data_IF_062250941020
#
_entry.id   IF_062250941020
#
_cell.length_a   1.000
_cell.length_b   1.000
_cell.length_c   1.000
_cell.angle_alpha   90.00
_cell.angle_beta   90.00
_cell.angle_gamma   90.00
#
_symmetry.space_group_name_H-M   'P 1'
#
loop_
_entity.id
_entity.type
_entity.pdbx_description
1 polymer ?
#
# COMPACT_ATOMS: atom_id res chain seq x y z
N UNK A 1 14.12 30.06 -7.17
CA UNK A 1 13.89 28.47 -7.04
C UNK A 1 15.10 28.68 -6.23
N UNK A 2 15.14 27.14 -5.25
CA UNK A 2 16.57 27.48 -4.42
C UNK A 2 16.82 26.12 -5.13
N UNK A 3 18.04 25.99 -5.47
CA UNK A 3 19.23 25.59 -5.77
C UNK A 3 18.97 23.96 -5.41
N UNK A 4 18.76 23.91 -4.28
CA UNK A 4 18.71 22.16 -3.36
C UNK A 4 17.23 21.98 -4.07
N UNK A 5 16.16 22.29 -4.85
CA UNK A 5 15.00 21.89 -5.51
C UNK A 5 15.44 21.10 -6.99
N UNK A 6 16.41 21.59 -7.76
CA UNK A 6 16.96 21.02 -8.90
C UNK A 6 17.25 19.78 -8.55
N UNK A 7 17.84 19.62 -7.07
CA UNK A 7 18.75 18.28 -7.14
C UNK A 7 17.72 17.04 -6.93
N UNK A 8 16.60 17.51 -6.92
CA UNK A 8 15.47 16.09 -6.72
C UNK A 8 15.93 15.02 -6.79
N UNK A 9 16.16 13.90 -6.01
CA UNK A 9 16.21 12.68 -6.40
C UNK A 9 15.03 11.94 -5.70
N UNK A 10 14.11 11.01 -6.62
CA UNK A 10 13.09 10.38 -6.78
C UNK A 10 13.57 9.14 -5.15
N UNK A 11 12.77 8.94 -4.02
CA UNK A 11 13.32 7.67 -3.63
C UNK A 11 13.65 6.12 -4.32
N UNK A 12 14.84 5.65 -3.51
CA UNK A 12 14.59 4.00 -3.84
C UNK A 12 13.30 3.75 -3.64
N UNK A 13 13.64 2.02 -4.68
CA UNK A 13 12.85 1.24 -4.38
C UNK A 13 13.08 0.56 -3.02
N UNK A 14 12.07 0.33 -1.96
CA UNK A 14 12.28 -0.71 -0.63
C UNK A 14 11.94 -2.07 -1.15
N UNK A 15 12.68 -2.77 -1.23
CA UNK A 15 12.04 -4.47 -1.66
C UNK A 15 11.67 -5.14 -0.39
N UNK A 16 10.60 -5.89 -0.06
CA UNK A 16 10.50 -6.64 0.94
C UNK A 16 11.56 -7.34 1.45
N UNK A 17 11.97 -8.22 0.28
CA UNK A 17 13.12 -9.15 0.50
C UNK A 17 14.39 -9.04 1.21
N UNK A 18 14.94 -7.63 1.77
CA UNK A 18 15.97 -6.72 2.44
C UNK A 18 15.70 -7.37 4.05
N UNK A 19 14.76 -7.90 4.78
CA UNK A 19 14.19 -7.83 5.76
C UNK A 19 15.19 -9.69 6.42
N UNK A 20 15.41 -10.36 5.11
CA UNK A 20 15.80 -12.00 5.53
C UNK A 20 16.54 -11.92 6.67
N UNK A 21 17.49 -10.96 6.74
CA UNK A 21 18.98 -10.56 7.72
C UNK A 21 18.30 -10.76 9.08
N UNK A 22 17.70 -11.74 9.77
CA UNK A 22 17.80 -12.01 11.20
C UNK A 22 19.42 -11.56 12.09
N UNK A 23 19.26 -10.21 12.20
CA UNK A 23 20.56 -10.07 13.27
C UNK A 23 19.44 -8.67 13.48
N UNK A 24 19.60 -7.90 14.57
CA UNK A 24 19.12 -6.54 15.68
C UNK A 24 19.13 -5.51 14.25
N UNK A 25 18.25 -5.34 13.42
CA UNK A 25 18.06 -3.65 12.52
C UNK A 25 18.87 -2.77 13.35
N UNK A 26 20.32 -2.83 12.71
CA UNK A 26 21.23 -2.27 13.30
C UNK A 26 21.19 -0.70 11.36
N UNK A 27 20.46 0.34 12.10
CA UNK A 27 20.28 1.15 11.37
C UNK A 27 21.58 1.91 11.26
N UNK A 28 22.96 1.05 10.53
CA UNK A 28 23.87 1.75 10.41
C UNK A 28 24.37 1.62 8.60
N UNK A 29 23.50 1.46 7.78
CA UNK A 29 23.96 1.65 6.59
C UNK A 29 23.32 2.68 5.48
N UNK A 30 22.41 3.18 6.19
CA UNK A 30 21.68 5.00 6.14
C UNK A 30 21.92 5.74 6.85
N UNK A 31 22.24 5.93 7.76
CA UNK A 31 22.52 6.60 9.12
C UNK A 31 23.72 7.26 9.32
N UNK A 32 24.07 8.55 8.63
CA UNK A 32 25.16 9.72 8.67
C UNK A 32 24.60 10.75 8.71
N UNK A 33 23.99 10.77 10.68
CA UNK A 33 23.24 12.02 10.68
C UNK A 33 23.91 12.51 12.10
N UNK A 34 24.58 13.24 12.54
CA UNK A 34 25.32 14.30 13.15
C UNK A 34 24.08 14.80 14.38
N UNK A 35 24.49 14.22 15.24
CA UNK A 35 23.10 14.48 16.37
C UNK A 35 23.73 15.83 16.95
N UNK A 36 22.72 17.10 16.38
CA UNK A 36 22.24 18.17 16.74
C UNK A 36 21.41 18.92 16.32
N UNK A 37 20.12 18.05 15.87
CA UNK A 37 19.20 18.98 15.85
C UNK A 37 17.50 18.30 16.27
N UNK A 38 16.80 18.12 16.58
CA UNK A 38 15.60 17.94 16.82
C UNK A 38 14.74 17.60 15.30
N UNK A 39 14.97 17.48 14.41
CA UNK A 39 13.79 17.48 13.06
C UNK A 39 13.86 15.99 13.13
N UNK A 40 12.19 15.89 12.94
CA UNK A 40 11.86 14.86 12.53
C UNK A 40 13.00 13.92 11.54
N UNK A 41 12.82 12.53 11.21
CA UNK A 41 13.33 11.71 10.46
C UNK A 41 13.26 11.69 9.20
N UNK A 42 13.78 12.60 8.27
CA UNK A 42 13.37 12.43 6.70
C UNK A 42 13.81 11.70 5.96
N UNK A 43 13.00 11.01 5.29
CA UNK A 43 13.24 9.74 4.04
C UNK A 43 13.67 10.83 3.17
N UNK A 44 15.01 11.04 2.58
CA UNK A 44 15.55 11.35 1.14
C UNK A 44 14.92 11.93 0.03
N UNK A 45 14.30 12.25 -0.71
CA UNK A 45 13.10 12.49 -2.07
C UNK A 45 12.39 12.78 -1.70
N UNK A 46 11.45 12.74 -0.33
CA UNK A 46 10.38 13.12 0.08
C UNK A 46 9.92 14.72 0.57
N UNK A 47 9.19 15.49 0.57
CA UNK A 47 8.99 16.63 1.18
C UNK A 47 8.17 16.36 2.19
N UNK A 48 8.17 17.43 3.05
CA UNK A 48 7.12 17.23 4.53
C UNK A 48 5.87 17.51 4.10
N UNK A 49 5.63 18.02 3.12
CA UNK A 49 4.28 18.22 2.30
C UNK A 49 3.44 16.57 2.09
N UNK A 50 4.25 15.97 1.77
CA UNK A 50 3.97 14.27 1.60
C UNK A 50 4.92 13.19 2.38
N UNK A 51 4.98 13.82 4.03
CA UNK A 51 5.11 12.70 4.78
C UNK A 51 4.31 12.09 5.05
N UNK A 52 4.48 10.72 5.74
CA UNK A 52 3.47 9.97 6.09
C UNK A 52 2.17 10.52 7.20
N UNK A 53 2.83 11.56 7.87
CA UNK A 53 1.95 11.58 9.44
C UNK A 53 0.81 12.82 8.78
N UNK A 54 1.03 13.80 7.43
CA UNK A 54 0.49 14.44 6.87
C UNK A 54 -0.49 13.20 5.97
N UNK A 55 -0.29 12.04 4.93
CA UNK A 55 -1.04 11.92 4.55
C UNK A 55 -2.36 10.87 5.27
N UNK A 56 -2.01 10.23 6.40
CA UNK A 56 -2.67 9.61 7.17
C UNK A 56 -3.65 10.67 8.35
N UNK A 57 -3.08 11.87 8.33
CA UNK A 57 -4.16 12.90 8.80
C UNK A 57 -5.06 13.52 7.95
N UNK A 58 -4.91 12.75 6.66
CA UNK A 58 -5.93 13.64 5.45
C UNK A 58 -6.08 14.96 5.14
N UNK A 59 -4.12 15.51 5.26
CA UNK A 59 -3.87 16.74 4.94
C UNK A 59 -2.97 16.87 3.65
N UNK A 60 -3.69 15.91 2.96
CA UNK A 60 -3.55 15.65 1.44
C UNK A 60 -4.36 16.18 0.40
N UNK A 61 -4.00 16.11 -0.74
CA UNK A 61 -4.93 16.30 -1.67
C UNK A 61 -5.11 14.96 -2.39
N UNK A 62 -5.80 14.37 -3.75
CA UNK A 62 -5.48 13.10 -5.03
C UNK A 62 -4.88 13.87 -5.31
N UNK A 63 -3.54 12.83 -5.81
CA UNK A 63 -3.76 11.19 -5.46
C UNK A 63 -2.60 10.71 -4.16
N UNK A 64 -2.81 11.83 -3.17
CA UNK A 64 -1.84 11.59 -2.29
C UNK A 64 -2.55 11.66 -0.84
N UNK A 65 -3.64 10.75 -0.92
CA UNK A 65 -4.43 10.64 0.00
C UNK A 65 -4.17 9.31 0.82
N UNK A 66 -4.85 9.45 1.82
CA UNK A 66 -5.11 8.39 2.75
C UNK A 66 -5.57 6.99 1.73
N UNK A 67 -6.61 7.70 1.36
CA UNK A 67 -7.58 6.35 0.45
C UNK A 67 -6.54 5.79 -0.62
N UNK A 68 -5.96 6.61 -0.70
CA UNK A 68 -5.08 6.90 -2.05
C UNK A 68 -4.10 6.10 -2.17
N UNK A 69 -3.05 6.23 -0.70
CA UNK A 69 -2.46 5.08 -0.12
C UNK A 69 -2.77 3.99 0.54
N UNK A 70 -3.93 3.63 0.60
CA UNK A 70 -4.67 2.55 0.80
C UNK A 70 -5.27 1.75 -0.35
N UNK A 71 -5.75 1.91 -1.37
CA UNK A 71 -5.65 1.62 -2.66
C UNK A 71 -4.15 1.38 -3.36
N UNK A 72 -3.45 1.61 -3.12
CA UNK A 72 -1.63 1.57 -3.94
C UNK A 72 -1.43 0.28 -2.65
N UNK A 73 -1.86 0.18 -1.37
CA UNK A 73 -1.12 -0.53 -0.90
C UNK A 73 -2.14 -2.30 -0.94
N UNK A 74 -3.74 -1.99 -1.58
CA UNK A 74 -4.27 -2.79 -2.07
C UNK A 74 -3.87 -3.46 -3.13
N UNK A 75 -4.05 -2.83 -4.00
CA UNK A 75 -4.03 -3.12 -6.18
C UNK A 75 -2.17 -3.37 -6.25
N UNK A 76 -1.49 -2.28 -5.54
CA UNK A 76 -0.10 -2.29 -6.33
C UNK A 76 1.16 -2.80 -4.87
N UNK A 77 1.02 -2.82 -3.89
CA UNK A 77 1.94 -3.53 -2.84
C UNK A 77 1.58 -4.59 -2.05
N UNK A 78 0.35 -4.99 -2.42
CA UNK A 78 -0.17 -6.35 -1.56
C UNK A 78 -0.32 -6.09 -0.23
N UNK A 79 -0.35 -5.54 0.52
CA UNK A 79 0.24 -5.34 2.17
C UNK A 79 -1.11 -4.10 2.54
N UNK A 80 -2.27 -4.19 2.43
CA UNK A 80 -3.41 -3.08 2.95
C UNK A 80 -3.92 -3.66 4.14
N UNK A 81 -3.18 -4.86 4.49
CA UNK A 81 -3.53 -5.13 6.22
C UNK A 81 -3.00 -4.54 6.98
N UNK A 82 -1.66 -3.66 6.89
CA UNK A 82 -0.96 -3.13 7.63
C UNK A 82 -1.57 -1.96 7.82
N UNK A 83 -1.98 -1.03 6.88
CA UNK A 83 -2.79 0.49 6.96
C UNK A 83 -3.90 0.05 8.13
N UNK A 84 -4.59 -1.12 7.37
CA UNK A 84 -6.08 -1.55 7.92
C UNK A 84 -5.66 -1.43 9.83
N UNK A 85 -4.80 -2.28 9.65
CA UNK A 85 -4.62 -2.87 11.34
C UNK A 85 -4.11 -1.29 12.34
N UNK A 86 -2.94 -0.85 11.52
CA UNK A 86 -2.26 0.54 11.96
C UNK A 86 -3.96 1.43 12.25
N UNK A 87 -4.31 2.19 11.77
CA UNK A 87 -5.98 2.70 11.65
C UNK A 87 -6.47 1.93 12.65
N UNK A 88 -7.00 1.20 12.52
CA UNK A 88 -7.82 0.86 13.70
C UNK A 88 -7.10 0.44 15.27
N UNK A 89 -5.73 0.05 15.38
CA UNK A 89 -5.06 0.14 16.78
C UNK A 89 -4.94 1.91 17.37
N UNK A 90 -5.02 3.05 15.88
CA UNK A 90 -5.05 4.02 16.55
C UNK A 90 -6.79 4.13 17.22
N UNK A 91 -7.39 4.61 16.46
CA UNK A 91 -8.62 4.56 16.59
C UNK A 91 -9.04 3.64 18.48
N UNK A 92 -8.80 2.35 18.30
CA UNK A 92 -8.84 1.57 19.16
C UNK A 92 -8.24 2.13 20.64
N UNK A 93 -7.00 2.73 20.32
CA UNK A 93 -6.28 3.43 21.54
C UNK A 93 -7.09 4.46 21.91
N UNK A 94 -7.70 5.65 21.09
CA UNK A 94 -8.69 6.96 21.30
C UNK A 94 -9.60 6.03 22.26
N UNK A 95 -9.90 5.20 21.74
CA UNK A 95 -11.47 4.48 22.70
C UNK A 95 -11.10 4.36 23.83
N UNK A 96 -10.18 3.40 23.68
CA UNK A 96 -9.79 3.21 25.22
C UNK A 96 -9.42 3.95 26.15
N UNK A 97 -8.35 4.66 25.50
CA UNK A 97 -8.14 6.35 26.79
C UNK A 97 -9.19 6.98 27.28
N UNK A 98 -10.39 6.84 26.00
CA UNK A 98 -12.08 7.52 26.86
C UNK A 98 -12.86 7.01 27.60
N UNK A 99 -12.24 5.05 27.74
CA UNK A 99 -12.98 4.89 28.75
C UNK A 99 -12.94 5.52 30.21
N UNK A 100 -13.97 4.99 31.28
CA UNK A 100 -13.50 5.38 32.45
C UNK A 100 -13.20 4.91 33.31
N UNK A 101 -11.90 5.44 34.24
CA UNK A 101 -10.80 4.95 35.00
C UNK A 101 -11.21 3.60 35.55
N UNK A 102 -12.34 2.94 35.98
CA UNK A 102 -12.72 1.83 36.65
C UNK A 102 -12.38 0.63 35.13
N UNK A 103 -13.48 0.99 34.25
CA UNK A 103 -13.30 0.28 33.33
C UNK A 103 -11.77 -0.03 32.41
N UNK A 104 -10.73 0.71 32.44
CA UNK A 104 -9.67 0.72 32.19
C UNK A 104 -9.28 -0.09 33.21
N UNK A 105 -9.13 0.17 34.66
CA UNK A 105 -8.36 -0.90 35.93
C UNK A 105 -8.69 -1.87 35.19
N UNK A 106 -9.85 -2.71 34.97
CA UNK A 106 -9.94 -4.13 34.32
C UNK A 106 -8.71 -4.64 33.14
N UNK A 107 -8.34 -3.61 32.39
CA UNK A 107 -7.31 -4.08 31.65
C UNK A 107 -5.97 -3.37 31.86
N UNK A 108 -5.04 -3.44 32.97
CA UNK A 108 -4.02 -3.18 33.06
C UNK A 108 -3.18 -3.50 31.94
N UNK A 109 -2.35 -2.39 31.60
CA UNK A 109 -0.62 -1.98 30.82
C UNK A 109 0.21 -3.44 31.13
N UNK A 110 0.59 -4.13 29.99
CA UNK A 110 1.23 -5.03 30.11
C UNK A 110 2.77 -4.61 30.74
N UNK A 111 3.49 -5.20 31.92
CA UNK A 111 4.83 -4.92 32.47
C UNK A 111 5.77 -4.57 30.90
N UNK A 112 6.30 -3.62 30.89
CA UNK A 112 7.65 -3.39 30.19
C UNK A 112 8.52 -4.27 30.10
N UNK A 113 8.12 -5.69 29.85
CA UNK A 113 9.25 -6.43 29.69
C UNK A 113 8.84 -7.66 28.49
N UNK A 114 9.36 -7.22 27.55
CA UNK A 114 8.71 -8.66 26.39
C UNK A 114 9.47 -9.52 26.29
N UNK A 115 10.07 -10.28 27.35
CA UNK A 115 10.81 -11.57 28.07
C UNK A 115 10.92 -11.62 29.19
N UNK A 116 9.69 -11.19 30.31
CA UNK A 116 9.99 -12.29 31.59
C UNK A 116 10.33 -13.36 31.65
N UNK A 117 11.19 -14.10 31.53
CA UNK A 117 11.51 -15.12 32.08
C UNK A 117 10.45 -16.41 32.70
N UNK A 118 9.89 -15.51 33.99
CA UNK A 118 8.77 -16.37 34.49
C UNK A 118 7.83 -16.28 34.07
N UNK A 119 7.71 -16.11 32.25
CA UNK A 119 5.98 -16.29 32.09
C UNK A 119 6.38 -16.75 30.80
N UNK A 120 7.81 -17.95 30.86
CA UNK A 120 7.79 -18.70 29.73
C UNK A 120 7.42 -20.35 29.82
N UNK A 121 7.26 -20.87 29.26
CA UNK A 121 7.17 -22.37 29.66
C UNK A 121 8.61 -23.23 30.41
N UNK A 122 8.86 -23.23 31.42
CA UNK A 122 9.55 -24.26 32.43
C UNK A 122 9.91 -25.49 31.39
N UNK A 123 10.70 -25.75 30.90
CA UNK A 123 11.30 -26.87 30.14
C UNK A 123 10.81 -26.95 28.49
N UNK A 124 11.67 -27.64 27.76
CA UNK A 124 11.56 -27.95 26.25
C UNK A 124 10.69 -29.06 26.26
N UNK A 125 9.53 -28.61 25.46
CA UNK A 125 8.96 -29.63 24.67
C UNK A 125 9.23 -29.22 23.44
N UNK A 126 10.19 -30.40 22.83
CA UNK A 126 10.86 -30.69 21.43
C UNK A 126 9.00 -30.89 20.69
N UNK A 127 9.03 -30.26 20.07
CA UNK A 127 7.85 -30.31 18.71
C UNK A 127 7.68 -31.76 18.04
N UNK A 128 7.21 -32.73 18.93
CA UNK A 128 6.97 -33.48 18.15
C UNK A 128 5.98 -33.60 16.90
N UNK A 129 6.10 -33.58 15.56
CA UNK A 129 4.96 -33.19 14.38
C UNK A 129 4.03 -34.51 14.68
N UNK A 130 2.78 -33.82 15.00
CA UNK A 130 1.59 -34.35 15.30
C UNK A 130 1.26 -34.75 14.31
N UNK A 131 1.24 -34.17 12.68
CA UNK A 131 1.68 -34.88 11.57
C UNK A 131 1.84 -36.31 11.23
N UNK A 132 3.13 -37.06 11.94
CA UNK A 132 3.69 -38.35 11.82
C UNK A 132 3.03 -38.93 13.24
N UNK A 133 2.39 -38.65 14.00
CA UNK A 133 1.33 -39.32 15.21
C UNK A 133 -0.03 -39.59 14.22
N UNK A 134 -0.31 -38.41 13.57
CA UNK A 134 -1.73 -38.64 13.16
C UNK A 134 -1.89 -39.47 12.04
N UNK A 135 -0.61 -39.91 11.48
CA UNK A 135 -0.12 -40.55 9.95
C UNK A 135 -0.02 -42.02 10.67
N UNK A 136 0.60 -42.41 11.96
CA UNK A 136 0.62 -43.73 12.08
C UNK A 136 -0.43 -44.23 12.93
N UNK A 137 -1.42 -43.36 13.30
CA UNK A 137 -2.30 -44.16 13.54
C UNK A 137 -3.64 -44.35 13.12
N UNK A 138 -3.35 -43.71 11.82
CA UNK A 138 -4.87 -43.85 10.60
C UNK A 138 -4.52 -45.31 10.01
N UNK A 139 -3.39 -45.57 10.20
CA UNK A 139 -2.83 -46.87 9.01
C UNK A 139 -2.68 -48.10 10.20
N UNK A 140 -3.16 -47.80 11.21
CA UNK A 140 -2.49 -49.17 12.34
C UNK A 140 -3.49 -49.70 13.45
N UNK A 141 -4.72 -50.09 12.68
CA UNK A 141 -6.12 -51.13 12.88
C UNK A 141 -6.53 -51.41 12.26
N UNK A 142 -7.13 -52.79 12.48
CA UNK A 142 -8.29 -52.88 11.16
C UNK A 142 -9.61 -53.21 11.70
N UNK A 143 -10.46 -52.75 10.60
CA UNK A 143 -11.88 -52.78 10.75
C UNK A 143 -12.67 -53.89 11.87
N UNK A 144 -13.92 -52.33 12.34
CA UNK A 144 -14.63 -52.47 13.18
C UNK A 144 -16.07 -51.80 12.37
N UNK A 145 -16.97 -52.08 12.06
CA UNK A 145 -18.02 -51.70 11.61
C UNK A 145 -19.03 -51.52 13.00
N UNK A 146 -19.76 -49.94 13.30
CA UNK A 146 -20.75 -49.98 13.90
C UNK A 146 -20.89 -48.29 13.92
N UNK A 147 -22.31 -47.83 13.87
CA UNK A 147 -22.95 -47.43 14.23
C UNK A 147 -23.64 -46.40 14.16
N UNK A 148 -24.87 -45.67 13.42
CA UNK A 148 -25.60 -44.88 13.55
C UNK A 148 -26.71 -44.46 14.89
N UNK A 149 -26.49 -43.65 15.67
CA UNK A 149 -27.99 -43.51 16.56
C UNK A 149 -28.16 -41.84 16.02
N UNK A 150 -29.55 -41.81 16.30
CA UNK A 150 -29.98 -40.72 15.65
C UNK A 150 -30.68 -39.59 16.17
N UNK A 151 -31.26 -38.55 15.71
CA UNK A 151 -31.91 -37.22 16.67
C UNK A 151 -33.00 -37.59 17.94
N UNK A 152 -32.04 -36.79 19.16
CA UNK A 152 -33.10 -35.39 19.72
C UNK A 152 -31.94 -34.76 20.28
N UNK A 153 -32.32 -33.82 20.42
CA UNK A 153 -32.79 -32.63 21.54
C UNK A 153 -32.55 -30.80 21.19
N UNK A 154 -33.69 -30.30 20.79
CA UNK A 154 -33.10 -29.00 20.69
C UNK A 154 -33.20 -28.39 22.43
N UNK A 155 -32.56 -26.81 22.21
CA UNK A 155 -32.29 -26.18 23.47
C UNK A 155 -33.67 -25.26 23.22
N UNK A 156 -34.36 -24.77 24.65
CA UNK A 156 -35.50 -23.61 24.86
C UNK A 156 -35.44 -22.87 24.90
N UNK A 157 -34.09 -21.99 24.27
CA UNK A 157 -34.21 -20.39 24.47
C UNK A 157 -34.04 -19.65 23.27
N UNK A 158 -34.58 -19.82 22.21
CA UNK A 158 -35.16 -19.11 21.03
C UNK A 158 -36.42 -18.06 21.08
N UNK A 159 -36.27 -16.79 21.19
CA UNK A 159 -36.78 -15.59 21.15
C UNK A 159 -36.57 -15.18 19.64
N UNK A 160 -38.51 -15.30 19.28
CA UNK A 160 -38.45 -14.76 17.60
C UNK A 160 -38.23 -12.86 17.38
N UNK A 161 -38.01 -12.81 15.70
CA UNK A 161 -37.52 -11.86 15.20
C UNK A 161 -38.73 -11.03 15.06
N UNK A 162 -38.63 -9.61 15.53
CA UNK A 162 -39.47 -8.61 15.19
C UNK A 162 -39.39 -7.70 14.16
N UNK A 163 -40.73 -7.48 13.34
CA UNK A 163 -40.40 -7.06 12.14
C UNK A 163 -40.23 -5.53 12.15
N UNK A 164 -40.32 -4.80 11.10
CA UNK A 164 -39.50 -3.76 10.79
C UNK A 164 -40.69 -2.14 11.11
N UNK A 165 -40.23 -1.44 11.11
CA UNK A 165 -41.37 0.05 11.03
C UNK A 165 -40.65 0.86 10.61
N UNK A 166 -40.80 1.95 9.60
CA UNK A 166 -40.30 2.46 8.71
C UNK A 166 -40.82 4.00 8.94
N UNK A 167 -39.50 5.21 9.17
CA UNK A 167 -40.01 6.33 8.89
C UNK A 167 -38.82 6.85 8.35
N UNK A 168 -39.08 7.76 7.56
CA UNK A 168 -38.12 8.40 6.94
C UNK A 168 -37.72 10.11 7.31
N UNK A 169 -36.44 10.09 7.11
CA UNK A 169 -36.24 11.96 7.36
C UNK A 169 -35.02 12.14 6.23
N UNK A 170 -35.09 13.03 5.33
CA UNK A 170 -34.41 13.39 4.37
C UNK A 170 -33.58 14.76 4.61
N UNK A 171 -32.42 14.94 4.15
CA UNK A 171 -31.85 15.91 4.52
C UNK A 171 -30.60 15.93 3.49
N UNK A 172 -30.42 16.15 2.45
CA UNK A 172 -29.20 16.57 1.30
C UNK A 172 -28.01 17.15 2.17
N UNK A 173 -26.87 17.00 2.31
CA UNK A 173 -25.81 17.68 2.41
C UNK A 173 -24.67 16.71 1.89
N UNK A 174 -23.84 17.84 1.10
CA UNK A 174 -22.36 17.29 0.12
C UNK A 174 -21.56 18.13 0.84
N UNK A 175 -20.44 17.04 1.05
CA UNK A 175 -18.84 17.66 1.19
C UNK A 175 -18.09 17.12 2.75
N UNK A 176 -18.20 15.95 3.09
CA UNK A 176 -17.00 15.56 3.70
C UNK A 176 -17.43 14.09 4.15
N UNK A 177 -16.68 13.41 3.46
CA UNK A 177 -16.45 11.63 4.11
C UNK A 177 -15.50 11.54 4.89
N UNK A 178 -15.96 12.10 6.35
CA UNK A 178 -15.46 12.05 7.83
C UNK A 178 -15.44 10.20 7.74
N UNK A 179 -14.80 9.11 8.22
CA UNK A 179 -14.58 7.80 8.26
C UNK A 179 -15.66 7.92 9.38
N UNK A 180 -16.77 7.42 9.72
CA UNK A 180 -17.69 6.61 10.10
C UNK A 180 -17.47 6.31 11.35
N UNK A 181 -18.20 6.15 12.52
CA UNK A 181 -17.67 5.16 13.58
C UNK A 181 -17.81 3.75 13.64
N UNK A 182 -17.06 2.89 14.25
CA UNK A 182 -16.98 1.61 14.09
C UNK A 182 -17.89 0.61 14.85
N UNK A 183 -19.04 0.64 14.62
CA UNK A 183 -20.16 0.44 15.22
C UNK A 183 -21.00 -0.95 14.80
N UNK A 184 -20.78 -2.02 15.11
CA UNK A 184 -21.92 -2.99 14.73
C UNK A 184 -22.96 -3.23 13.80
N UNK A 185 -21.98 -3.90 12.86
CA UNK A 185 -23.12 -4.63 11.69
C UNK A 185 -22.84 -5.91 12.20
N UNK A 186 -23.68 -6.63 12.61
CA UNK A 186 -24.23 -8.21 12.07
C UNK A 186 -24.07 -8.64 10.62
N UNK A 187 -23.13 -8.70 9.73
CA UNK A 187 -23.24 -9.40 8.45
C UNK A 187 -23.96 -10.82 8.35
N UNK A 188 -25.38 -10.61 8.25
CA UNK A 188 -26.60 -11.61 7.36
C UNK A 188 -25.81 -11.94 6.20
N UNK A 189 -24.64 -13.24 6.11
CA UNK A 189 -24.53 -13.46 4.75
C UNK A 189 -23.21 -14.90 4.43
N UNK A 190 -23.11 -15.38 3.43
CA UNK A 190 -22.72 -16.84 3.54
C UNK A 190 -21.17 -16.83 3.68
N UNK A 191 -20.65 -17.81 4.79
CA UNK A 191 -19.42 -18.03 4.82
C UNK A 191 -19.16 -17.22 6.14
N UNK A 192 -19.76 -17.07 7.38
CA UNK A 192 -19.29 -16.86 8.38
C UNK A 192 -18.01 -16.74 9.20
N UNK A 193 -17.05 -16.77 8.87
CA UNK A 193 -15.54 -16.82 9.72
C UNK A 193 -16.11 -16.86 10.82
N UNK A 194 -16.05 -17.93 11.81
CA UNK A 194 -16.30 -17.94 13.07
C UNK A 194 -14.82 -17.39 13.73
N UNK A 195 -15.13 -16.43 14.56
CA UNK A 195 -13.70 -15.44 14.79
C UNK A 195 -13.25 -15.77 16.13
N UNK A 196 -14.69 -16.23 17.04
CA UNK A 196 -14.02 -17.06 18.40
C UNK A 196 -13.40 -18.04 18.12
N UNK A 197 -13.87 -19.53 17.54
CA UNK A 197 -13.10 -20.89 16.98
C UNK A 197 -11.61 -19.94 16.76
N UNK A 198 -11.71 -19.37 15.58
CA UNK A 198 -9.81 -18.99 15.08
C UNK A 198 -9.26 -18.64 16.04
N UNK A 199 -9.58 -17.93 16.99
CA UNK A 199 -9.00 -16.79 17.90
C UNK A 199 -8.91 -17.72 19.00
N UNK A 200 -9.79 -18.62 19.16
CA UNK A 200 -9.45 -19.88 20.65
C UNK A 200 -8.31 -21.31 19.75
N UNK A 201 -8.29 -21.19 18.61
CA UNK A 201 -6.91 -21.74 17.96
C UNK A 201 -5.64 -20.94 18.17
N UNK A 202 -5.97 -20.01 17.92
CA UNK A 202 -4.86 -18.65 18.06
C UNK A 202 -3.79 -19.08 19.06
N UNK A 203 -4.90 -19.11 20.20
CA UNK A 203 -4.18 -19.09 22.11
C UNK A 203 -3.65 -20.49 21.91
N UNK A 204 -4.36 -21.86 21.33
CA UNK A 204 -3.80 -22.85 21.75
C UNK A 204 -2.58 -23.66 20.71
N UNK A 205 -2.37 -22.65 19.96
CA UNK A 205 -0.92 -23.00 18.97
C UNK A 205 0.16 -22.51 19.70
N UNK A 206 -0.24 -21.54 21.10
CA UNK A 206 1.31 -20.81 21.96
C UNK A 206 0.90 -21.78 23.18
N UNK A 207 0.52 -22.78 23.44
CA UNK A 207 0.10 -23.66 24.84
C UNK A 207 -0.63 -22.87 25.83
N UNK A 208 -1.99 -22.12 24.79
CA UNK A 208 -2.91 -21.11 26.33
C UNK A 208 -3.86 -22.59 26.33
N UNK A 209 -4.54 -23.16 27.45
CA UNK A 209 -5.51 -23.65 26.93
C UNK A 209 -6.83 -23.17 27.41
N UNK A 210 -6.75 -21.56 27.89
CA UNK A 210 -7.47 -21.04 28.97
C UNK A 210 -8.15 -19.82 28.18
N UNK A 211 -9.88 -19.83 28.32
CA UNK A 211 -10.06 -18.82 27.66
C UNK A 211 -9.70 -17.51 28.09
N UNK A 212 -9.70 -16.23 27.62
CA UNK A 212 -9.31 -15.02 27.77
C UNK A 212 -10.50 -14.63 28.71
N UNK A 213 -10.40 -13.58 29.88
CA UNK A 213 -11.25 -13.23 30.36
C UNK A 213 -12.42 -11.97 30.06
N UNK A 214 -13.77 -12.40 29.68
CA UNK A 214 -14.76 -11.35 29.36
C UNK A 214 -15.01 -10.12 30.09
N UNK A 215 -14.64 -9.98 30.78
CA UNK A 215 -14.71 -8.76 32.05
C UNK A 215 -13.56 -7.63 31.25
N UNK A 216 -12.83 -7.48 30.20
CA UNK A 216 -12.12 -6.60 29.58
C UNK A 216 -13.22 -5.97 28.66
N UNK A 217 -12.58 -4.61 28.67
CA UNK A 217 -13.37 -3.83 27.61
C UNK A 217 -12.89 -4.24 26.48
N UNK A 218 -13.56 -4.19 25.62
CA UNK A 218 -13.54 -4.38 23.65
C UNK A 218 -13.15 -6.00 23.59
N UNK A 219 -13.27 -7.26 24.85
CA UNK A 219 -12.98 -8.13 24.36
C UNK A 219 -13.27 -9.15 23.18
N UNK A 220 -14.21 -8.61 22.54
CA UNK A 220 -14.97 -9.22 21.70
C UNK A 220 -14.08 -8.71 20.00
N UNK A 221 -14.19 -7.48 20.41
CA UNK A 221 -13.46 -6.58 19.41
C UNK A 221 -12.08 -7.05 18.92
N UNK A 222 -11.45 -7.30 19.87
CA UNK A 222 -9.90 -7.95 20.45
C UNK A 222 -10.13 -9.26 19.73
N UNK A 223 -10.94 -10.02 19.63
CA UNK A 223 -11.06 -11.42 19.72
C UNK A 223 -11.22 -11.84 17.95
N UNK A 224 -11.79 -10.52 17.40
CA UNK A 224 -12.15 -10.66 16.18
C UNK A 224 -10.92 -9.92 15.33
N UNK A 225 -9.90 -9.07 16.07
CA UNK A 225 -8.69 -8.73 15.34
C UNK A 225 -7.83 -9.45 15.54
N UNK A 226 -7.76 -10.66 16.91
CA UNK A 226 -6.91 -11.70 16.49
C UNK A 226 -7.12 -12.93 15.37
N UNK A 227 -8.15 -13.15 15.19
CA UNK A 227 -9.12 -13.78 13.98
C UNK A 227 -8.67 -13.46 12.50
N UNK A 228 -8.07 -11.89 12.56
CA UNK A 228 -8.50 -11.69 11.16
C UNK A 228 -6.90 -11.12 11.09
N UNK A 229 -6.44 -10.37 11.84
CA UNK A 229 -4.99 -10.24 11.50
C UNK A 229 -3.53 -10.87 12.15
N UNK A 230 -3.77 -11.91 13.19
CA UNK A 230 -3.05 -12.09 14.36
C UNK A 230 -2.90 -13.93 13.99
N UNK A 231 -4.39 -14.53 13.85
CA UNK A 231 -4.33 -15.94 13.64
C UNK A 231 -3.37 -16.64 12.13
N UNK A 232 -3.19 -17.45 12.57
CA UNK A 232 -2.03 -18.24 11.40
C UNK A 232 -3.14 -18.53 10.12
N UNK A 233 -3.05 -18.45 8.98
CA UNK A 233 -4.08 -18.49 7.95
C UNK A 233 -5.60 -17.42 8.24
N UNK A 234 -5.28 -16.83 8.79
CA UNK A 234 -6.42 -15.05 9.02
C UNK A 234 -6.48 -14.23 7.50
N UNK A 235 -7.27 -14.43 7.39
CA UNK A 235 -8.30 -13.20 6.49
C UNK A 235 -7.36 -12.26 5.75
N UNK A 236 -6.65 -11.51 6.62
CA UNK A 236 -5.40 -10.37 6.45
C UNK A 236 -4.32 -10.26 7.84
N UNK A 237 -3.72 -11.91 7.45
CA UNK A 237 -3.05 -11.96 8.30
C UNK A 237 -1.88 -11.26 8.15
N UNK A 238 -1.03 -10.19 9.35
CA UNK A 238 -0.05 -9.76 9.58
C UNK A 238 1.94 -10.55 9.53
N UNK A 239 2.57 -9.96 8.11
CA UNK A 239 3.31 -10.40 7.85
C UNK A 239 4.67 -10.31 9.20
N UNK A 240 4.41 -10.65 10.07
CA UNK A 240 5.12 -10.32 11.48
C UNK A 240 6.46 -11.59 11.88
N UNK A 241 6.85 -11.25 12.90
CA UNK A 241 7.93 -12.69 13.12
C UNK A 241 6.89 -13.43 14.32
N UNK A 242 7.27 -14.35 14.22
CA UNK A 242 6.50 -15.65 15.08
C UNK A 242 6.71 -15.16 17.11
N UNK A 243 7.83 -14.47 16.89
CA UNK A 243 8.32 -13.64 18.07
C UNK A 243 7.13 -13.14 18.75
N UNK A 244 7.29 -11.88 18.11
CA UNK A 244 5.84 -10.86 17.90
C UNK A 244 4.45 -11.12 18.04
N UNK A 245 4.25 -12.00 17.51
CA UNK A 245 3.08 -12.84 17.02
C UNK A 245 2.52 -13.45 18.77
N UNK A 246 3.76 -14.07 18.86
CA UNK A 246 3.50 -14.85 20.15
C UNK A 246 3.05 -13.80 21.44
N UNK A 247 4.24 -13.00 21.56
CA UNK A 247 4.01 -11.44 22.42
C UNK A 247 2.92 -11.14 22.97
N UNK A 248 2.58 -10.79 21.42
CA UNK A 248 0.96 -10.01 21.64
C UNK A 248 0.00 -10.76 22.07
N UNK A 249 -0.01 -12.20 21.33
CA UNK A 249 -1.20 -13.46 21.55
C UNK A 249 -1.12 -13.79 23.49
N UNK A 250 0.31 -13.79 24.04
CA UNK A 250 0.22 -13.68 25.54
C UNK A 250 0.02 -11.91 26.26
N UNK A 251 -0.15 -11.10 25.86
CA UNK A 251 -0.18 -9.84 25.98
C UNK A 251 -1.73 -9.76 26.13
N UNK A 252 -2.25 -10.17 25.05
CA UNK A 252 -3.82 -10.30 24.88
C UNK A 252 -4.94 -10.81 25.40
N UNK A 253 -4.49 -12.03 25.72
CA UNK A 253 -5.09 -13.44 26.55
C UNK A 253 -5.23 -12.54 28.14
N UNK A 254 -3.88 -11.82 28.70
CA UNK A 254 -4.13 -10.93 30.07
C UNK A 254 -5.02 -9.58 30.44
N UNK A 255 -5.17 -9.04 28.89
CA UNK A 255 -5.53 -7.86 29.02
C UNK A 255 -6.11 -7.34 27.89
N UNK A 256 -6.88 -6.34 27.40
CA UNK A 256 -7.06 -5.61 26.39
C UNK A 256 -6.19 -4.00 26.55
N UNK A 257 -5.47 -4.04 27.38
CA UNK A 257 -5.27 -2.75 27.24
C UNK A 257 -3.99 -2.51 25.57
N UNK A 258 -4.52 -1.27 24.85
CA UNK A 258 -3.25 -0.85 23.73
C UNK A 258 -2.14 -1.36 23.78
N UNK A 259 -1.06 -1.28 24.90
CA UNK A 259 0.09 -2.00 24.78
C UNK A 259 0.28 -2.99 25.13
N UNK A 260 -0.43 -4.13 24.75
CA UNK A 260 -0.28 -5.61 24.44
C UNK A 260 -0.14 -5.55 23.06
N UNK A 261 -0.21 -4.80 22.44
CA UNK A 261 -0.33 -4.60 20.32
C UNK A 261 0.94 -3.87 20.18
N UNK A 262 1.81 -3.39 21.21
CA UNK A 262 3.21 -2.96 21.30
C UNK A 262 4.46 -3.50 19.88
N UNK A 263 4.25 -4.81 20.18
CA UNK A 263 5.31 -5.47 19.09
C UNK A 263 5.02 -5.81 18.18
N UNK A 264 3.30 -5.64 17.57
CA UNK A 264 3.16 -5.47 16.12
C UNK A 264 2.58 -4.39 15.85
N UNK A 265 2.59 -3.57 17.10
CA UNK A 265 2.74 -1.72 16.43
C UNK A 265 3.77 -1.68 15.61
N UNK A 266 4.60 -1.53 16.47
CA UNK A 266 6.09 -0.95 15.55
C UNK A 266 6.58 -2.01 14.82
N UNK A 267 6.63 -3.01 14.18
CA UNK A 267 6.94 -3.77 12.93
C UNK A 267 5.98 -3.78 12.08
N UNK A 268 4.52 -2.87 11.99
CA UNK A 268 3.89 -2.65 11.36
C UNK A 268 3.84 -1.15 11.00
N UNK A 269 3.99 -0.26 11.92
CA UNK A 269 4.37 0.85 11.80
C UNK A 269 5.93 1.30 10.80
N UNK A 270 6.85 0.35 11.01
CA UNK A 270 8.17 0.51 10.64
C UNK A 270 7.80 0.16 8.97
N UNK A 271 7.07 -0.40 8.73
CA UNK A 271 6.82 -1.19 7.39
C UNK A 271 6.03 -0.16 6.62
N UNK A 272 5.38 0.74 7.39
CA UNK A 272 4.10 1.72 6.49
C UNK A 272 4.87 2.71 5.99
N UNK A 273 5.90 3.11 7.37
CA UNK A 273 7.00 4.42 7.51
C UNK A 273 7.95 4.49 6.30
N UNK A 274 9.19 3.19 6.52
CA UNK A 274 9.76 3.29 5.93
C UNK A 274 9.80 2.22 4.64
N UNK A 275 9.13 1.22 3.69
CA UNK A 275 9.12 1.01 2.85
C UNK A 275 7.77 1.18 2.78
N UNK A 276 6.57 1.25 2.39
CA UNK A 276 5.18 1.65 1.72
C UNK A 276 5.20 2.96 1.39
N UNK A 277 5.42 3.95 2.80
CA UNK A 277 5.45 5.00 2.02
C UNK A 277 6.36 6.05 1.22
N UNK A 278 7.60 5.55 1.05
CA UNK A 278 8.49 5.78 0.33
C UNK A 278 7.89 5.33 -1.29
N UNK A 279 7.48 4.02 -1.20
CA UNK A 279 7.43 3.20 -2.74
C UNK A 279 6.27 3.83 -3.09
N UNK A 280 5.20 4.08 -2.22
CA UNK A 280 3.95 5.21 -2.52
C UNK A 280 4.11 5.93 -3.61
N UNK A 281 4.98 7.19 -2.52
CA UNK A 281 5.48 8.51 -3.03
C UNK A 281 6.04 8.27 -4.30
N UNK A 282 7.06 7.48 -4.81
CA UNK A 282 7.41 7.08 -5.75
C UNK A 282 6.98 6.90 -6.91
N UNK A 283 5.97 5.74 -6.91
CA UNK A 283 5.08 5.00 -7.41
C UNK A 283 3.69 6.54 -8.23
N UNK A 284 3.63 7.77 -7.32
CA UNK A 284 2.71 8.59 -7.27
C UNK A 284 3.06 9.57 -8.27
N UNK A 285 4.41 9.60 -8.51
CA UNK A 285 5.01 10.79 -9.48
C UNK A 285 4.83 10.36 -11.05
N UNK A 286 5.07 8.77 -10.79
CA UNK A 286 4.53 8.55 -12.48
C UNK A 286 3.41 8.86 -12.74
N UNK A 287 2.94 9.65 -13.70
CA UNK A 287 1.78 10.48 -14.69
C UNK A 287 0.97 9.35 -15.30
N UNK A 288 1.85 8.54 -16.15
CA UNK A 288 2.00 7.47 -17.41
C UNK A 288 1.83 6.41 -16.65
N UNK A 289 0.49 5.80 -17.40
CA UNK A 289 0.53 3.89 -17.06
C UNK A 289 2.03 3.10 -17.89
N UNK A 290 2.08 2.33 -17.82
CA UNK A 290 3.65 1.48 -18.72
C UNK A 290 3.43 1.63 -20.24
N UNK A 291 1.89 1.31 -20.86
CA UNK A 291 1.82 1.17 -21.97
C UNK A 291 1.76 2.97 -22.60
N UNK A 292 1.58 4.05 -22.45
CA UNK A 292 1.73 5.13 -22.06
C UNK A 292 3.83 5.90 -22.14
N UNK A 293 3.75 5.78 -20.90
CA UNK A 293 5.44 5.11 -20.61
C UNK A 293 6.34 4.78 -21.93
N UNK A 294 5.71 3.74 -22.34
CA UNK A 294 6.70 2.84 -23.07
C UNK A 294 6.54 3.83 -24.78
N UNK A 295 5.03 4.12 -24.97
CA UNK A 295 5.28 4.94 -26.34
C UNK A 295 5.97 6.12 -26.07
N UNK A 296 5.46 6.77 -24.97
CA UNK A 296 6.73 7.63 -24.87
C UNK A 296 8.35 7.71 -24.86
N UNK A 297 8.92 6.33 -24.78
CA UNK A 297 9.74 6.50 -24.96
C UNK A 297 10.21 6.16 -25.94
N UNK A 298 9.50 5.18 -26.95
CA UNK A 298 9.83 5.03 -28.05
C UNK A 298 9.57 6.28 -29.33
N UNK A 299 8.59 7.03 -28.59
CA UNK A 299 8.54 8.33 -29.54
C UNK A 299 9.93 9.33 -29.30
N UNK A 300 10.04 9.55 -28.17
CA UNK A 300 11.64 9.85 -27.49
C UNK A 300 12.85 9.68 -28.34
N UNK A 301 12.99 8.08 -28.72
CA UNK A 301 14.30 8.00 -29.21
C UNK A 301 13.73 7.78 -30.90
N UNK A 302 12.64 7.45 -31.42
CA UNK A 302 12.42 7.94 -32.72
C UNK A 302 12.69 9.52 -33.22
N UNK A 303 12.30 10.43 -32.45
CA UNK A 303 12.65 11.63 -32.32
C UNK A 303 14.20 12.15 -32.66
N UNK A 304 14.94 11.38 -31.94
CA UNK A 304 16.24 11.83 -32.04
C UNK A 304 16.79 10.92 -33.34
N UNK A 305 16.47 10.10 -33.39
CA UNK A 305 16.70 9.40 -34.89
C UNK A 305 16.26 10.21 -35.94
N UNK A 306 15.38 10.84 -36.41
CA UNK A 306 15.08 12.01 -36.87
C UNK A 306 16.04 13.55 -37.05
N UNK A 307 16.03 14.08 -35.63
CA UNK A 307 17.76 14.52 -35.38
C UNK A 307 18.45 14.15 -36.40
N UNK A 308 18.90 13.24 -36.00
CA UNK A 308 20.33 12.47 -36.74
C UNK A 308 20.23 12.88 -38.01
N UNK A 309 19.16 12.17 -38.68
CA UNK A 309 18.14 12.01 -39.99
C UNK A 309 18.86 13.58 -40.67
N UNK A 310 18.27 14.50 -40.08
CA UNK A 310 17.92 15.67 -40.84
C UNK A 310 19.88 16.69 -40.31
N UNK A 311 20.59 16.46 -39.33
CA UNK A 311 21.56 16.56 -39.22
C UNK A 311 22.71 15.43 -40.20
N UNK A 312 22.55 14.43 -40.79
CA UNK A 312 23.34 14.03 -41.82
C UNK A 312 23.01 14.36 -43.18
N UNK A 313 22.04 14.82 -43.47
CA UNK A 313 20.87 15.77 -44.78
C UNK A 313 21.60 16.77 -45.10
N UNK A 314 21.74 17.43 -43.54
CA UNK A 314 22.73 19.07 -43.79
C UNK A 314 24.25 18.71 -43.69
N UNK A 315 24.56 17.93 -43.65
CA UNK A 315 26.03 17.63 -43.53
C UNK A 315 26.64 17.48 -44.81
N UNK A 316 25.66 16.28 -45.48
CA UNK A 316 25.79 16.10 -46.98
C UNK A 316 25.43 17.29 -47.93
N UNK A 317 24.34 18.03 -47.62
CA UNK A 317 24.17 18.62 -48.75
C UNK A 317 25.17 19.95 -48.62
N UNK A 318 24.59 20.96 -49.83
CA UNK A 318 25.77 21.87 -49.99
C UNK A 318 25.30 23.46 -48.96
N UNK A 319 24.05 23.06 -48.37
CA UNK A 319 23.87 23.71 -47.08
C UNK A 319 25.26 24.67 -46.25
N UNK A 320 25.33 25.87 -45.99
CA UNK A 320 26.41 26.02 -44.93
C UNK A 320 26.15 25.35 -43.52
N UNK A 321 27.73 25.56 -42.65
CA UNK A 321 27.55 24.73 -41.66
C UNK A 321 26.60 24.96 -40.63
N UNK A 322 26.24 26.61 -40.45
CA UNK A 322 25.67 26.81 -39.73
C UNK A 322 24.10 26.33 -39.55
N UNK A 323 23.39 25.97 -40.49
CA UNK A 323 22.31 24.96 -40.44
C UNK A 323 21.99 23.97 -39.99
N UNK A 324 22.97 22.83 -39.82
CA UNK A 324 22.98 21.83 -38.72
C UNK A 324 22.49 21.93 -37.31
N UNK A 325 22.67 22.87 -37.12
CA UNK A 325 22.01 23.25 -35.69
C UNK A 325 20.63 23.58 -35.55
N UNK A 326 19.90 23.25 -36.85
CA UNK A 326 18.67 23.04 -36.72
C UNK A 326 18.20 21.35 -35.85
N UNK A 327 19.08 20.81 -36.34
CA UNK A 327 18.96 19.23 -36.05
C UNK A 327 18.81 19.46 -34.22
N UNK A 328 18.85 20.23 -33.67
CA UNK A 328 19.04 20.18 -32.00
C UNK A 328 17.52 20.58 -32.31
N UNK A 329 16.86 21.32 -32.34
CA UNK A 329 15.59 21.57 -32.04
C UNK A 329 15.04 19.93 -31.67
N UNK A 330 14.94 18.80 -32.95
CA UNK A 330 14.46 17.74 -32.74
C UNK A 330 14.91 16.59 -31.27
N UNK A 331 16.75 16.93 -31.22
CA UNK A 331 17.20 16.57 -30.37
C UNK A 331 16.93 16.60 -28.72
N UNK A 332 16.61 18.21 -28.61
CA UNK A 332 16.12 18.97 -27.35
C UNK A 332 14.73 17.96 -27.12
N UNK A 333 13.78 17.81 -28.15
CA UNK A 333 12.79 17.67 -27.53
C UNK A 333 12.62 15.98 -27.70
N UNK A 334 13.66 15.27 -28.35
CA UNK A 334 13.60 13.83 -28.09
C UNK A 334 13.91 13.28 -26.93
N UNK A 335 15.29 14.20 -26.91
CA UNK A 335 16.27 13.50 -25.60
C UNK A 335 14.82 13.96 -24.12
N UNK A 336 14.97 15.38 -24.27
CA UNK A 336 14.06 15.43 -22.87
C UNK A 336 12.64 14.46 -23.00
N UNK A 337 12.09 14.51 -23.84
CA UNK A 337 11.00 13.38 -23.69
C UNK A 337 11.63 11.83 -23.21
N UNK A 338 12.74 11.50 -23.49
CA UNK A 338 12.79 9.84 -23.46
C UNK A 338 13.56 10.11 -22.01
N UNK A 339 14.40 11.24 -21.52
CA UNK A 339 14.51 11.31 -19.83
C UNK A 339 13.79 11.27 -19.00
N UNK A 340 11.90 11.99 -19.27
CA UNK A 340 11.13 12.24 -18.71
C UNK A 340 10.26 10.97 -18.58
N UNK A 341 10.50 10.14 -19.88
CA UNK A 341 10.15 8.84 -19.91
C UNK A 341 10.38 7.45 -19.08
N UNK A 342 11.79 7.90 -18.96
CA UNK A 342 12.89 7.06 -18.15
C UNK A 342 12.37 7.08 -16.77
N UNK A 343 12.28 8.53 -16.33
CA UNK A 343 11.86 8.64 -15.26
C UNK A 343 10.16 8.04 -14.70
N UNK A 344 9.62 7.80 -15.78
CA UNK A 344 8.11 7.66 -15.58
C UNK A 344 6.96 8.73 -16.12
N UNK A 345 7.76 9.81 -16.45
CA UNK A 345 6.94 10.86 -16.70
C UNK A 345 6.38 11.27 -18.45
N UNK A 346 5.10 11.39 -18.92
CA UNK A 346 4.84 11.74 -20.05
C UNK A 346 4.74 13.24 -20.10
N UNK A 347 5.20 14.06 -20.95
CA UNK A 347 5.34 15.37 -21.33
C UNK A 347 4.18 15.92 -21.11
N UNK A 348 3.30 15.25 -22.22
CA UNK A 348 1.83 15.79 -22.45
C UNK A 348 1.31 15.77 -20.91
N UNK A 349 1.28 15.02 -20.15
CA UNK A 349 0.27 14.85 -19.21
C UNK A 349 0.89 15.49 -17.89
N UNK A 350 1.83 16.01 -18.09
CA UNK A 350 2.44 16.88 -17.61
C UNK A 350 2.45 18.32 -17.45
N UNK A 351 2.32 18.87 -18.72
CA UNK A 351 1.92 19.75 -19.11
C UNK A 351 0.28 20.05 -19.20
N UNK A 352 -0.22 19.05 -18.55
CA UNK A 352 -1.65 19.12 -18.48
C UNK A 352 -2.09 19.03 -17.29
N UNK A 353 -0.88 19.20 -16.41
CA UNK A 353 -0.92 18.55 -15.13
C UNK A 353 -1.95 17.56 -14.53
N UNK A 354 -1.93 16.37 -15.39
CA UNK A 354 -2.69 15.38 -15.34
C UNK A 354 -2.07 13.83 -15.06
N UNK A 355 -2.89 13.26 -14.47
CA UNK A 355 -1.90 11.80 -14.65
C UNK A 355 -3.83 10.77 -15.08
N UNK A 356 -2.70 9.62 -15.34
CA UNK A 356 -4.04 8.62 -15.92
C UNK A 356 -4.61 8.11 -14.82
N UNK A 357 -5.96 8.07 -15.49
CA UNK A 357 -6.42 6.98 -13.99
C UNK A 357 -6.08 5.58 -13.84
N UNK A 358 -5.95 5.30 -12.66
CA UNK A 358 -5.61 3.51 -12.49
C UNK A 358 -7.14 2.79 -12.74
N UNK A 359 -6.55 1.57 -13.28
CA UNK A 359 -7.60 0.69 -13.82
C UNK A 359 -8.94 0.31 -12.76
N UNK A 360 -8.43 0.72 -11.64
CA UNK A 360 -10.11 0.65 -10.44
C UNK A 360 -10.68 1.59 -10.01
N UNK A 361 -10.13 2.98 -11.26
CA UNK A 361 -10.98 4.01 -10.84
C UNK A 361 -11.60 4.30 -12.24
N UNK A 362 -11.13 3.44 -13.12
CA UNK A 362 -11.76 3.82 -14.39
C UNK A 362 -13.49 3.77 -14.90
N UNK A 363 -13.94 3.09 -13.40
CA UNK A 363 -15.32 2.27 -13.83
C UNK A 363 -16.11 2.70 -12.75
N UNK A 364 -15.53 3.71 -11.77
CA UNK A 364 -16.54 4.19 -10.30
C UNK A 364 -17.26 4.47 -10.61
N UNK A 365 -17.65 5.93 -11.88
CA UNK A 365 -19.29 6.40 -12.48
C UNK A 365 -19.81 5.49 -12.33
N UNK A 366 -19.54 4.29 -13.91
CA UNK A 366 -20.79 3.17 -13.87
C UNK A 366 -21.05 2.43 -12.68
N UNK A 367 -20.46 2.00 -11.94
CA UNK A 367 -20.65 1.54 -10.67
C UNK A 367 -21.48 2.21 -10.31
N UNK A 368 -20.97 3.34 -9.85
CA UNK A 368 -22.02 4.23 -8.91
C UNK A 368 -22.83 4.38 -9.27
N UNK A 369 -23.65 3.98 -11.00
CA UNK A 369 -24.33 4.61 -11.04
C UNK A 369 -25.65 3.50 -11.12
N UNK A 370 -24.81 1.79 -11.15
CA UNK A 370 -25.58 0.72 -11.22
C UNK A 370 -25.77 -0.06 -9.63
N UNK A 371 -24.74 0.81 -8.62
CA UNK A 371 -24.70 0.17 -7.00
C UNK A 371 -25.77 1.45 -6.16
N UNK A 372 -27.39 0.89 -6.74
CA UNK A 372 -28.03 2.19 -5.88
C UNK A 372 -28.34 1.28 -4.72
N UNK A 373 -27.69 0.31 -4.21
CA UNK A 373 -27.80 -0.46 -3.11
C UNK A 373 -26.82 -0.95 -2.47
N UNK A 374 -25.43 -0.69 -2.91
CA UNK A 374 -24.28 -1.34 -1.75
C UNK A 374 -22.76 -0.74 -2.20
N UNK A 375 -22.39 0.15 -0.88
CA UNK A 375 -21.33 0.70 -1.19
C UNK A 375 -20.89 -0.06 -0.07
N UNK A 376 -19.74 -0.79 -0.75
CA UNK A 376 -19.10 -1.69 0.15
C UNK A 376 -17.95 -0.62 1.25
N UNK A 377 -18.31 -0.68 2.35
CA UNK A 377 -17.40 0.25 2.81
C UNK A 377 -16.15 -0.09 3.08
N UNK A 378 -15.15 0.83 3.26
CA UNK A 378 -13.43 0.69 3.41
C UNK A 378 -13.82 -0.59 4.64
N UNK A 379 -14.62 -1.32 5.37
CA UNK A 379 -14.61 -1.88 7.02
C UNK A 379 -15.44 -2.91 7.15
N UNK A 380 -15.30 -4.01 5.72
CA UNK A 380 -16.05 -5.34 5.84
C UNK A 380 -15.23 -6.11 6.04
N UNK A 381 -14.77 -5.86 7.29
CA UNK A 381 -13.67 -6.83 8.43
C UNK A 381 -13.68 -8.18 7.80
N UNK A 382 -14.54 -8.72 6.93
CA UNK A 382 -14.92 -10.25 6.74
C UNK A 382 -14.18 -10.63 6.10
N UNK A 383 -13.83 -9.50 4.44
CA UNK A 383 -13.42 -10.19 3.51
C UNK A 383 -11.92 -9.98 3.31
N UNK A 384 -10.79 -11.52 2.75
CA UNK A 384 -9.89 -10.92 2.46
C UNK A 384 -9.26 -9.89 1.89
N UNK A 385 -8.10 -9.69 1.77
CA UNK A 385 -7.38 -8.35 0.64
C UNK A 385 -7.60 -9.00 -0.84
N UNK A 386 -9.12 -9.56 -1.32
CA UNK A 386 -8.67 -9.62 -2.57
C UNK A 386 -9.30 -9.11 -3.56
N UNK A 387 -8.67 -8.68 -4.83
CA UNK A 387 -8.73 -7.82 -5.57
C UNK A 387 -9.00 -8.75 -6.47
N UNK A 388 -8.79 -10.04 -7.00
CA UNK A 388 -8.53 -10.80 -8.26
C UNK A 388 -9.75 -11.13 -8.92
N UNK A 389 -11.17 -11.08 -8.17
CA UNK A 389 -12.16 -11.40 -8.61
C UNK A 389 -13.04 -10.26 -9.10
N UNK A 390 -12.19 -8.71 -8.80
CA UNK A 390 -13.01 -7.22 -9.34
C UNK A 390 -13.33 -7.38 -10.71
N UNK A 391 -14.12 -7.06 -11.15
CA UNK A 391 -14.46 -6.68 -12.27
C UNK A 391 -13.92 -6.62 -13.27
N UNK A 392 -13.26 -5.20 -12.98
CA UNK A 392 -12.77 -3.94 -13.88
C UNK A 392 -11.18 -4.58 -14.16
N UNK A 393 -10.65 -5.66 -13.32
CA UNK A 393 -9.40 -6.64 -14.07
C UNK A 393 -9.58 -7.15 -15.31
N UNK A 394 -10.76 -8.10 -15.30
CA UNK A 394 -11.16 -8.68 -16.59
C UNK A 394 -11.10 -7.61 -17.70
N UNK A 395 -12.43 -6.37 -17.44
CA UNK A 395 -12.10 -5.29 -18.32
C UNK A 395 -11.24 -4.81 -18.83
N UNK A 396 -10.07 -4.86 -17.90
CA UNK A 396 -8.75 -3.57 -17.79
C UNK A 396 -7.93 -4.70 -19.03
N UNK A 397 -7.64 -6.05 -18.56
CA UNK A 397 -6.99 -6.94 -19.45
C UNK A 397 -7.56 -7.01 -20.58
N UNK A 398 -8.64 -7.12 -21.31
CA UNK A 398 -9.22 -7.35 -22.35
C UNK A 398 -9.40 -6.11 -23.05
N UNK A 399 -8.45 -4.65 -22.50
CA UNK A 399 -8.83 -3.40 -23.24
C UNK A 399 -7.29 -3.98 -24.26
N UNK A 400 -7.61 -3.15 -25.58
CA UNK A 400 -6.46 -2.84 -26.47
C UNK A 400 -5.18 -1.77 -26.43
N UNK A 401 -4.23 -2.59 -26.73
CA UNK A 401 -3.27 -1.23 -25.83
C UNK A 401 -3.11 0.17 -26.49
N UNK A 402 -3.31 0.26 -27.82
CA UNK A 402 -3.81 1.64 -27.80
C UNK A 402 -4.91 2.54 -27.11
N UNK A 403 -5.69 1.77 -26.59
CA UNK A 403 -6.51 2.66 -25.83
C UNK A 403 -6.44 2.91 -23.94
N UNK A 404 -5.14 1.84 -24.23
CA UNK A 404 -4.71 2.38 -22.90
C UNK A 404 -3.41 3.18 -22.90
N UNK A 405 -2.66 3.58 -24.10
CA UNK A 405 -1.93 4.56 -23.81
C UNK A 405 -2.76 5.65 -23.96
N UNK A 406 -4.13 5.71 -24.47
CA UNK A 406 -4.98 7.14 -24.75
C UNK A 406 -6.07 6.79 -23.58
N UNK A 407 -6.10 5.77 -22.21
CA UNK A 407 -6.62 6.51 -21.08
C UNK A 407 -7.11 7.34 -20.77
N UNK A 408 -8.02 7.56 -19.50
CA UNK A 408 -8.67 8.81 -19.53
C UNK A 408 -7.69 9.39 -18.22
N UNK A 409 -7.55 10.62 -18.61
CA UNK A 409 -7.14 11.62 -17.36
C UNK A 409 -7.97 12.02 -16.35
N UNK A 410 -6.87 12.16 -15.40
CA UNK A 410 -7.89 13.27 -14.16
C UNK A 410 -6.39 13.88 -13.81
N UNK A 411 -7.54 15.48 -13.14
CA UNK A 411 -6.18 16.48 -12.50
C UNK A 411 -5.69 16.03 -11.44
N UNK A 412 -3.65 16.27 -11.40
CA UNK A 412 -3.35 16.43 -10.06
C UNK A 412 -3.44 17.50 -9.22
N UNK A 413 -4.06 17.06 -8.37
CA UNK A 413 -4.77 18.26 -7.07
C UNK A 413 -3.72 18.40 -6.71
N UNK A 414 -3.20 17.24 -5.64
CA UNK A 414 -2.18 17.83 -4.66
C UNK A 414 -0.69 18.52 -5.18
N UNK A 415 -0.11 19.85 -4.62
CA UNK A 415 0.65 20.90 -5.94
C UNK A 415 2.00 20.52 -5.16
N UNK A 416 2.48 19.54 -4.44
CA UNK A 416 3.33 19.10 -3.50
C UNK A 416 4.07 18.19 -4.70
N UNK A 417 3.11 17.08 -5.23
CA UNK A 417 3.47 16.34 -6.10
C UNK A 417 3.59 17.13 -7.84
N UNK A 418 2.80 17.94 -7.70
CA UNK A 418 3.37 18.62 -9.12
C UNK A 418 4.57 19.34 -9.09
N UNK A 419 4.57 20.16 -8.02
CA UNK A 419 6.23 20.41 -8.04
C UNK A 419 7.14 19.25 -8.06
N UNK A 420 7.47 18.38 -7.52
CA UNK A 420 8.32 17.01 -7.76
C UNK A 420 8.31 17.17 -9.74
N UNK A 421 7.00 16.55 -10.32
CA UNK A 421 7.01 17.13 -11.67
C UNK A 421 7.75 17.76 -12.55
N UNK A 422 7.19 19.00 -11.68
CA UNK A 422 7.91 20.26 -12.42
C UNK A 422 9.71 20.24 -12.88
N UNK A 423 9.84 19.74 -11.24
CA UNK A 423 11.41 19.75 -11.09
C UNK A 423 12.10 18.66 -12.06
N UNK A 424 11.43 17.34 -12.29
CA UNK A 424 12.17 16.44 -13.11
C UNK A 424 11.94 16.75 -14.53
N UNK A 425 10.86 17.42 -14.77
CA UNK A 425 10.41 18.06 -16.28
C UNK A 425 11.88 18.93 -16.39
N UNK A 426 12.23 19.81 -15.52
CA UNK A 426 13.40 20.98 -15.59
C UNK A 426 14.08 20.18 -15.96
N UNK A 427 14.56 19.14 -14.80
CA UNK A 427 16.08 18.44 -15.03
C UNK A 427 16.14 17.58 -16.45
N UNK A 428 14.94 17.21 -16.99
CA UNK A 428 14.98 16.58 -18.33
C UNK A 428 15.34 18.08 -19.70
N UNK A 429 14.48 18.82 -19.13
CA UNK A 429 15.03 20.36 -20.44
C UNK A 429 16.41 20.42 -20.33
N UNK A 430 17.37 20.87 -18.95
CA UNK A 430 18.41 20.73 -18.76
C UNK A 430 19.67 19.81 -19.53
N UNK A 431 19.31 18.22 -19.17
CA UNK A 431 20.14 17.91 -19.78
C UNK A 431 20.00 17.27 -21.46
N UNK A 432 18.75 17.80 -21.89
CA UNK A 432 18.52 17.90 -23.69
C UNK A 432 19.20 18.85 -23.99
N UNK A 433 19.10 19.92 -23.37
CA UNK A 433 19.56 20.98 -23.92
C UNK A 433 21.37 21.09 -24.09
N UNK A 434 21.62 20.06 -22.86
CA UNK A 434 23.22 20.24 -22.87
C UNK A 434 23.89 19.25 -24.37
N UNK A 435 23.30 18.22 -23.99
CA UNK A 435 23.58 17.25 -25.05
C UNK A 435 23.23 17.45 -26.29
N UNK A 436 22.14 18.01 -26.66
CA UNK A 436 21.89 18.50 -27.85
C UNK A 436 22.68 19.76 -28.67
N UNK A 437 23.30 20.55 -27.20
CA UNK A 437 24.63 21.80 -27.58
C UNK A 437 26.03 20.52 -28.12
N UNK A 438 26.23 19.41 -27.35
CA UNK A 438 27.26 18.57 -27.55
C UNK A 438 27.37 18.08 -28.55
N UNK A 439 26.16 17.53 -29.55
CA UNK A 439 25.41 16.82 -30.88
C UNK A 439 25.80 18.04 -31.63
N UNK A 440 25.08 19.54 -31.56
CA UNK A 440 25.53 20.17 -32.79
C UNK A 440 26.45 20.55 -32.82
N UNK A 441 27.84 20.68 -32.06
CA UNK A 441 28.85 21.16 -32.23
C UNK A 441 29.84 20.05 -32.86
N UNK A 442 29.36 18.80 -32.56
CA UNK A 442 30.06 17.74 -33.22
C UNK A 442 29.59 17.43 -34.68
N UNK A 443 28.19 18.19 -35.61
CA UNK A 443 28.13 18.22 -36.73
C UNK A 443 28.31 19.15 -36.97
N UNK A 444 28.51 20.57 -36.70
CA UNK A 444 28.88 21.66 -37.08
C UNK A 444 30.27 21.86 -37.31
N UNK A 445 31.18 21.06 -36.70
CA UNK A 445 32.59 20.92 -36.89
C UNK A 445 33.32 20.02 -38.34
N UNK A 446 32.29 19.12 -38.46
CA UNK A 446 32.30 18.60 -39.82
C UNK A 446 32.50 19.44 -40.93
N UNK A 447 33.53 18.99 -42.09
CA UNK A 447 33.88 20.23 -42.64
C UNK A 447 32.72 20.19 -43.71
N UNK A 448 32.21 20.87 -44.68
CA UNK A 448 31.15 21.33 -45.70
C UNK A 448 31.70 20.46 -46.92
N UNK A 449 31.06 19.56 -47.59
CA UNK A 449 31.53 18.45 -48.74
C UNK A 449 30.85 18.32 -49.65
N UNK A 450 30.07 18.76 -50.63
CA UNK A 450 29.38 18.83 -51.81
C UNK A 450 29.31 17.64 -52.48
N UNK A 451 28.82 16.36 -51.39
CA UNK A 451 28.91 15.12 -51.51
C UNK A 451 27.57 14.52 -52.19
N UNK A 452 26.50 15.16 -52.57
CA UNK A 452 25.25 14.98 -52.95
C UNK A 452 25.09 15.80 -54.23
N UNK A 453 25.34 15.84 -55.79
CA UNK A 453 25.60 16.62 -56.46
C UNK A 453 23.77 16.93 -57.19
#
# INVERSE_FOLDING_TARGET
>A
MDFSAMLYRRPALVSSGSSKHSGSFEPKALFSVNSNSSHSFRIPGIPDALSFDKIIAGGTCPPMTCRDFMQYLLYVEHAAENLQFYLWLRDYTERFNALTENEKALSPPVPINPLDPRLGPKHGLRSGNRATQFLSNAFSSPSQQLAVPSLTKANPFTTPPRTPDSSGGSGFEQGNLAIEPFSSVESVGLNQINHKQMAAEAYQSIGMEWQPFSVHPFREEVTRVVAIYIAEGGPRELNVSSRDRVATLRGISHTTHPSAFNPLKKTVEDALRYQAHPNFVRWSICNGNPPRVFFARCLGVGTILVGLMIGILLTLSNCSRGWRVMAAIAWIIGIATLFAAYKGMCVVLHGLHARHIRPWELWADEEAKDSFGSKEPLESQAIPNSYEDEPWRAQYENRNLIRRIFDKQVWIEEPALRQIQDVIFLQSMIVAVIASAVLSAIFVTVPSGGYMS
#
